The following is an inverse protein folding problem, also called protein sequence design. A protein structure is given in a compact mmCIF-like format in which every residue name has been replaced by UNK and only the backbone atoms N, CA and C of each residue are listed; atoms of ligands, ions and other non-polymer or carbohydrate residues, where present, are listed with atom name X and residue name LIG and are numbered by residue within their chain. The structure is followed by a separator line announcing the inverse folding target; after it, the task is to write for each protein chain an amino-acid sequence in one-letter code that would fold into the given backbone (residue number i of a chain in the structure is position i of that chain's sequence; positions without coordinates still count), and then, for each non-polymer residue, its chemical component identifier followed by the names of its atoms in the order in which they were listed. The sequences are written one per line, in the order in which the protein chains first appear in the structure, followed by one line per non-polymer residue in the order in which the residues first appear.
data_IF_112524770236
#
_entry.id   IF_112524770236
#
_cell.length_a   1.000
_cell.length_b   1.000
_cell.length_c   1.000
_cell.angle_alpha   90.00
_cell.angle_beta   90.00
_cell.angle_gamma   90.00
#
_symmetry.space_group_name_H-M   'P 1'
#
loop_
_entity.id
_entity.type
_entity.pdbx_description
1 polymer ?
#
# COMPACT_ATOMS: atom_id res chain seq x y z
N UNK A 1 -6.75 -21.04 9.17
CA UNK A 1 -5.72 -19.51 9.21
C UNK A 1 -6.37 -18.00 8.39
N UNK A 2 -6.98 -17.26 9.09
CA UNK A 2 -7.44 -16.20 7.99
C UNK A 2 -6.68 -15.85 6.98
N UNK A 3 -6.95 -15.07 6.07
CA UNK A 3 -5.99 -14.93 4.84
C UNK A 3 -6.03 -13.20 5.68
N UNK A 4 -5.03 -12.73 5.83
CA UNK A 4 -4.97 -11.13 5.88
C UNK A 4 -5.35 -10.62 4.12
N UNK A 5 -6.60 -9.42 4.61
CA UNK A 5 -6.80 -8.42 3.76
C UNK A 5 -6.01 -7.28 3.70
N UNK A 6 -5.89 -6.29 2.64
CA UNK A 6 -4.98 -5.40 2.37
C UNK A 6 -6.08 -4.41 1.47
N UNK A 7 -5.79 -3.09 1.84
CA UNK A 7 -6.81 -1.88 1.02
C UNK A 7 -4.95 -1.31 -0.06
N UNK A 8 -5.39 -0.81 -0.70
CA UNK A 8 -4.47 0.26 -1.51
C UNK A 8 -4.96 0.97 -2.43
N UNK A 9 -4.07 2.55 -1.59
CA UNK A 9 -4.14 3.70 -2.24
C UNK A 9 -2.90 4.22 -2.78
N UNK A 10 -3.17 4.99 -3.90
CA UNK A 10 -2.17 5.73 -4.49
C UNK A 10 -2.59 7.22 -4.54
N UNK A 11 -1.00 8.08 -4.51
CA UNK A 11 -1.05 9.27 -5.49
C UNK A 11 -1.55 9.27 -6.44
N UNK A 12 -2.49 10.40 -6.85
CA UNK A 12 -3.31 10.14 -7.83
C UNK A 12 -2.64 11.27 -9.32
N UNK A 13 -1.70 11.97 -8.68
CA UNK A 13 -0.76 13.31 -9.32
C UNK A 13 0.44 12.53 -9.79
N UNK A 14 0.66 10.70 -9.48
CA UNK A 14 1.94 10.03 -9.74
C UNK A 14 1.41 9.09 -10.44
N UNK A 15 1.73 9.25 -12.05
CA UNK A 15 1.09 7.95 -12.89
C UNK A 15 1.88 6.97 -12.76
N UNK A 16 3.03 6.76 -11.93
CA UNK A 16 3.57 5.89 -12.05
C UNK A 16 3.03 4.89 -9.97
N UNK A 17 2.38 5.95 -9.73
CA UNK A 17 1.92 5.22 -8.36
C UNK A 17 0.77 4.64 -8.54
N UNK A 18 -0.32 5.25 -9.68
CA UNK A 18 -1.76 4.83 -10.36
C UNK A 18 -0.93 2.98 -11.15
N UNK A 19 -0.11 2.99 -11.39
CA UNK A 19 0.61 1.84 -12.32
C UNK A 19 0.67 0.86 -11.10
N UNK A 20 1.71 1.07 -10.48
CA UNK A 20 1.64 0.13 -8.89
C UNK A 20 0.20 -0.31 -8.17
N UNK A 21 -0.72 0.69 -8.16
CA UNK A 21 -2.14 0.23 -7.64
C UNK A 21 -2.58 -0.81 -8.23
N UNK A 22 -2.52 -0.54 -9.61
CA UNK A 22 -3.43 -1.51 -10.30
C UNK A 22 -2.92 -2.75 -10.48
N UNK A 23 -1.39 -2.97 -10.77
CA UNK A 23 -1.20 -4.15 -10.65
C UNK A 23 -0.76 -4.92 -9.11
N UNK A 24 -0.66 -4.11 -8.10
CA UNK A 24 -1.03 -5.11 -6.84
C UNK A 24 -2.31 -4.99 -6.58
N UNK A 25 -3.06 -3.84 -6.51
CA UNK A 25 -4.49 -4.58 -6.69
C UNK A 25 -5.17 -5.75 -7.63
N UNK A 26 -4.60 -5.84 -8.96
CA UNK A 26 -4.82 -6.82 -9.84
C UNK A 26 -4.39 -8.16 -8.81
N UNK A 27 -2.99 -8.16 -8.26
CA UNK A 27 -2.18 -9.02 -7.67
C UNK A 27 -2.95 -9.79 -6.49
N UNK A 28 -3.57 -8.57 -5.15
CA UNK A 28 -4.16 -9.73 -4.45
C UNK A 28 -5.29 -9.78 -4.43
N UNK A 29 -5.88 -9.39 -5.49
CA UNK A 29 -7.82 -9.93 -6.09
C UNK A 29 -7.10 -11.36 -6.18
N UNK A 30 -6.44 -11.69 -7.14
CA UNK A 30 -6.11 -13.23 -7.65
C UNK A 30 -6.18 -13.83 -6.44
N UNK A 31 -5.79 -13.55 -4.76
CA UNK A 31 -5.44 -14.15 -4.07
C UNK A 31 -6.45 -14.05 -2.96
N UNK A 32 -7.37 -13.39 -3.26
CA UNK A 32 -8.27 -12.99 -2.41
C UNK A 32 -8.00 -12.48 -1.29
N UNK A 33 -6.92 -11.11 -1.33
CA UNK A 33 -6.31 -10.78 -0.14
C UNK A 33 -6.55 -9.02 -0.68
N UNK A 34 -6.76 -8.52 -1.37
CA UNK A 34 -7.80 -7.74 -1.40
C UNK A 34 -8.89 -6.91 -1.03
N UNK A 35 -8.96 -5.66 0.30
CA UNK A 35 -9.91 -5.59 0.48
C UNK A 35 -10.29 -4.01 -0.49
N UNK A 36 -11.50 -3.75 -0.63
CA UNK A 36 -12.09 -2.47 -1.26
C UNK A 36 -12.59 -1.48 -0.21
N UNK A 37 -13.00 -1.87 0.75
CA UNK A 37 -13.01 -1.54 1.72
C UNK A 37 -11.36 -0.94 2.61
N UNK A 38 -11.15 0.13 2.63
CA UNK A 38 -9.91 0.39 3.65
C UNK A 38 -10.15 0.04 5.08
N UNK A 39 -11.45 0.55 5.91
CA UNK A 39 -11.84 0.12 7.39
C UNK A 39 -12.13 -1.27 7.38
N UNK A 40 -11.93 -2.13 6.44
CA UNK A 40 -12.26 -3.80 6.28
C UNK A 40 -10.61 -4.49 5.99
N UNK A 41 -9.63 -3.72 5.86
CA UNK A 41 -8.56 -3.97 5.73
C UNK A 41 -7.60 -4.32 6.68
N UNK A 42 -6.98 -5.22 7.07
CA UNK A 42 -6.00 -5.30 8.01
C UNK A 42 -4.57 -4.72 7.73
N UNK A 43 -4.69 -3.86 6.83
CA UNK A 43 -3.63 -3.22 6.70
C UNK A 43 -3.39 -2.51 5.39
N UNK A 44 -3.84 -0.82 5.57
CA UNK A 44 -3.41 0.25 3.92
C UNK A 44 -2.08 0.28 4.00
N UNK A 45 -2.07 -0.10 2.42
CA UNK A 45 -1.04 -0.05 1.57
C UNK A 45 -1.03 1.54 1.21
N UNK A 46 0.01 2.49 1.10
CA UNK A 46 -0.05 3.81 0.63
C UNK A 46 1.10 4.04 -0.53
N UNK A 47 0.97 4.31 -1.86
CA UNK A 47 2.01 4.39 -2.66
C UNK A 47 2.04 6.20 -2.76
N UNK A 48 2.96 6.25 -2.54
CA UNK A 48 3.43 8.13 -2.56
C UNK A 48 4.35 8.22 -1.47
N UNK A 49 4.67 9.94 -1.28
CA UNK A 49 5.27 10.08 -0.56
C UNK A 49 4.80 10.43 1.06
N UNK A 50 5.23 10.77 2.00
CA UNK A 50 5.30 11.27 3.17
C UNK A 50 3.71 11.58 3.81
N UNK A 51 3.47 12.51 2.53
CA UNK A 51 2.27 13.40 2.87
C UNK A 51 0.99 12.81 2.48
N UNK A 52 1.47 11.38 1.52
CA UNK A 52 0.55 10.83 1.52
C UNK A 52 -0.25 9.63 2.48
N UNK A 53 1.35 9.29 3.19
CA UNK A 53 1.15 7.90 3.99
C UNK A 53 0.63 8.79 5.17
N UNK A 54 1.12 10.02 5.62
CA UNK A 54 0.25 10.87 6.85
C UNK A 54 -0.99 10.87 6.71
N UNK A 55 -1.60 11.73 5.21
CA UNK A 55 -2.89 11.61 4.96
C UNK A 55 -3.71 10.54 5.18
N UNK A 56 -3.37 9.75 5.09
CA UNK A 56 -3.60 8.25 5.08
C UNK A 56 -4.06 7.32 6.56
N UNK A 57 -2.63 7.78 7.25
CA UNK A 57 -2.83 7.28 8.73
C UNK A 57 -3.94 8.13 9.83
N UNK A 58 -3.86 9.50 9.37
CA UNK A 58 -5.03 10.33 9.60
C UNK A 58 -6.33 10.27 9.24
N UNK A 59 -6.63 9.34 8.24
CA UNK A 59 -8.20 9.19 7.09
C UNK A 59 -8.68 8.22 8.23
N UNK A 60 -7.81 7.11 8.37
CA UNK A 60 -8.15 5.76 8.68
C UNK A 60 -7.43 5.11 9.86
N UNK A 61 -7.36 5.59 11.51
CA UNK A 61 -6.48 5.75 12.45
C UNK A 61 -6.67 4.02 13.15
N UNK A 62 -7.81 3.41 12.42
CA UNK A 62 -7.66 2.00 13.26
C UNK A 62 -6.82 1.24 12.27
N UNK A 63 -6.81 1.82 11.11
CA UNK A 63 -5.72 0.37 10.23
C UNK A 63 -4.60 0.86 9.90
N UNK A 64 -3.57 -0.27 10.53
CA UNK A 64 -1.97 0.27 10.17
C UNK A 64 -1.78 0.43 8.52
N UNK A 65 -1.19 1.36 8.69
CA UNK A 65 -0.45 2.10 7.24
C UNK A 65 0.67 1.63 6.82
N UNK A 66 1.30 0.88 5.49
CA UNK A 66 2.30 0.59 5.03
C UNK A 66 2.54 1.56 4.09
N UNK A 67 3.16 2.77 4.34
CA UNK A 67 4.41 3.67 2.78
C UNK A 67 4.81 2.73 1.97
N UNK A 68 4.58 3.03 0.71
CA UNK A 68 5.59 2.34 -0.31
C UNK A 68 6.15 3.94 -1.13
N UNK A 69 7.21 3.85 -0.79
CA UNK A 69 7.63 5.51 -1.62
C UNK A 69 8.23 5.59 -2.55
N UNK A 70 7.97 6.47 -3.86
CA UNK A 70 8.43 6.37 -5.29
C UNK A 70 8.94 7.58 -5.33
N UNK A 71 9.85 8.38 -4.29
CA UNK A 71 10.74 9.36 -4.43
C UNK A 71 11.73 8.69 -4.31
N UNK A 72 13.15 9.10 -4.84
CA UNK A 72 14.51 9.20 -4.77
C UNK A 72 15.12 8.85 -3.35
N UNK A 73 14.45 10.26 -2.11
CA UNK A 73 14.31 10.28 -0.95
C UNK A 73 13.13 10.71 0.44
N UNK A 74 12.96 9.38 0.65
CA UNK A 74 11.57 9.57 1.26
C UNK A 74 12.25 9.07 2.70
N UNK A 75 11.86 9.49 3.98
CA UNK A 75 12.61 8.87 5.21
C UNK A 75 12.06 7.64 6.17
N UNK A 76 10.67 7.22 5.47
CA UNK A 76 10.13 6.56 5.79
C UNK A 76 9.49 5.32 5.10
N UNK A 77 9.98 5.09 3.88
CA UNK A 77 9.64 3.67 3.30
C UNK A 77 10.91 3.04 2.60
N UNK A 78 11.72 1.97 3.46
CA UNK A 78 12.75 1.50 2.85
C UNK A 78 12.28 0.18 1.78
N UNK A 79 11.30 0.65 1.60
CA UNK A 79 11.13 -0.70 0.57
C UNK A 79 10.81 -0.37 -1.08
N UNK A 80 12.14 -0.13 -2.05
CA UNK A 80 12.22 0.31 -3.12
C UNK A 80 11.06 -0.36 -3.92
N UNK A 81 10.05 0.00 -5.11
CA UNK A 81 9.28 -0.72 -6.10
C UNK A 81 9.30 -1.76 -6.99
N UNK A 82 10.81 -2.37 -6.72
CA UNK A 82 11.54 -3.14 -7.79
C UNK A 82 11.13 -4.24 -6.58
N UNK A 83 11.05 -4.17 -5.20
CA UNK A 83 11.44 -5.20 -4.34
C UNK A 83 10.31 -5.95 -3.26
N UNK A 84 8.83 -4.82 -3.28
CA UNK A 84 8.19 -4.83 -2.70
C UNK A 84 7.32 -6.38 -2.09
N UNK A 85 7.45 -7.53 -3.31
CA UNK A 85 6.68 -8.76 -3.37
C UNK A 85 7.45 -9.37 -3.03
N UNK A 86 9.29 -9.26 -2.56
CA UNK A 86 10.15 -10.50 -1.36
C UNK A 86 9.77 -9.56 -0.18
N UNK A 87 9.09 -8.64 0.26
CA UNK A 87 8.90 -8.43 1.54
C UNK A 87 7.56 -8.89 1.90
N UNK A 88 6.86 -8.96 1.22
CA UNK A 88 5.30 -9.45 1.39
C UNK A 88 4.93 -10.84 1.90
N UNK A 89 6.31 -11.57 1.05
CA UNK A 89 6.11 -13.31 1.65
C UNK A 89 6.78 -13.43 2.76
N UNK A 90 7.35 -12.61 3.92
CA UNK A 90 7.86 -12.75 4.60
C UNK A 90 6.87 -12.50 6.01
N UNK A 91 5.73 -12.28 6.15
CA UNK A 91 5.13 -11.65 7.25
C UNK A 91 3.60 -12.42 6.63
#
# INVERSE_FOLDING_TARGET
MTSRRLSVIADPRKPEAVQLHERMRAWLAERGAYAENPQEADVQIVIGGDGSVVRAARANDQVPVLGIDFGQFGFLAHVPPSRWEARLKQV
#
